data_IF_861607820114
#
_entry.id   IF_861607820114
#
_cell.length_a   1.000
_cell.length_b   1.000
_cell.length_c   1.000
_cell.angle_alpha   90.00
_cell.angle_beta   90.00
_cell.angle_gamma   90.00
#
_symmetry.space_group_name_H-M   'P 1'
#
loop_
_entity.id
_entity.type
_entity.pdbx_description
1 polymer ?
#
# COMPACT_ATOMS: atom_id res chain seq x y z
N UNK A 1 18.50 -1.22 6.99
CA UNK A 1 17.16 -1.76 7.73
C UNK A 1 16.06 -0.88 7.32
N UNK A 2 14.77 -1.09 6.56
CA UNK A 2 13.84 -0.62 6.28
C UNK A 2 12.91 -0.15 7.22
N UNK A 3 13.07 1.11 7.57
CA UNK A 3 12.01 1.41 9.14
C UNK A 3 10.64 1.80 8.32
N UNK A 4 10.01 1.43 8.95
CA UNK A 4 8.25 0.98 8.69
C UNK A 4 7.55 1.29 9.99
N UNK A 5 6.27 1.26 10.32
CA UNK A 5 5.50 1.33 11.17
C UNK A 5 3.79 1.34 11.16
N UNK A 6 3.26 0.67 11.71
CA UNK A 6 1.32 0.89 11.48
C UNK A 6 1.05 2.35 11.18
N UNK A 7 0.13 2.25 10.46
CA UNK A 7 -0.26 3.90 10.19
C UNK A 7 0.36 4.90 9.83
N UNK A 8 1.50 4.60 9.66
CA UNK A 8 2.56 5.81 8.89
C UNK A 8 2.15 6.25 8.21
N UNK A 9 2.01 7.74 7.61
CA UNK A 9 1.77 8.78 6.57
C UNK A 9 -0.03 8.93 6.81
N UNK A 10 -0.80 8.88 8.09
CA UNK A 10 -2.39 8.71 8.40
C UNK A 10 -2.86 9.95 6.79
N UNK A 11 -2.84 10.82 7.02
CA UNK A 11 -2.87 11.79 5.74
C UNK A 11 -3.34 11.01 4.73
N UNK A 12 -1.69 10.15 3.85
CA UNK A 12 -2.29 9.57 2.63
C UNK A 12 -3.45 8.26 2.81
N UNK A 13 -3.39 8.18 4.24
CA UNK A 13 -4.28 6.59 4.58
C UNK A 13 -5.71 7.15 4.32
N UNK A 14 -5.64 8.59 5.12
CA UNK A 14 -7.23 9.71 5.16
C UNK A 14 -7.84 9.83 3.37
N UNK A 15 -6.72 10.07 2.80
CA UNK A 15 -6.60 10.32 1.20
C UNK A 15 -7.36 9.63 0.75
N UNK A 16 -6.75 8.61 0.55
CA UNK A 16 -7.41 7.03 -0.03
C UNK A 16 -8.62 6.58 0.28
N UNK A 17 -8.86 6.79 1.44
CA UNK A 17 -10.59 6.51 2.58
C UNK A 17 -11.55 7.04 2.26
N UNK A 18 -11.13 9.20 2.23
CA UNK A 18 -12.00 9.82 1.35
C UNK A 18 -12.33 9.88 0.10
N UNK A 19 -11.15 9.75 -0.82
CA UNK A 19 -11.42 10.10 -2.55
C UNK A 19 -11.18 8.78 -3.49
N UNK A 20 -10.73 7.32 -3.16
CA UNK A 20 -10.36 6.49 -3.67
C UNK A 20 -11.27 5.13 -3.43
N UNK A 21 -11.34 5.42 -1.97
CA UNK A 21 -12.50 4.08 -1.63
C UNK A 21 -13.87 4.03 -2.50
N UNK A 22 -14.74 5.46 -2.46
CA UNK A 22 -15.83 5.77 -2.78
C UNK A 22 -16.33 5.35 -4.04
N UNK A 23 -14.89 5.25 -4.95
CA UNK A 23 -15.19 5.09 -6.30
C UNK A 23 -14.50 3.86 -6.77
N UNK A 24 -14.00 2.88 -5.93
CA UNK A 24 -13.99 1.17 -6.48
C UNK A 24 -14.46 0.02 -5.06
N UNK A 25 -15.57 0.98 -4.41
CA UNK A 25 -16.17 -0.29 -2.94
C UNK A 25 -17.15 -0.98 -4.02
N UNK A 26 -17.13 -0.66 -5.33
CA UNK A 26 -18.67 -1.18 -6.00
C UNK A 26 -17.88 -1.93 -6.71
N UNK A 27 -16.63 -2.72 -6.84
CA UNK A 27 -16.22 -3.10 -8.13
C UNK A 27 -15.78 -4.43 -7.83
N UNK A 28 -16.03 -5.45 -8.21
CA UNK A 28 -16.21 -6.98 -8.02
C UNK A 28 -14.73 -7.32 -7.88
N UNK A 29 -13.71 -7.34 -8.07
CA UNK A 29 -12.48 -7.47 -8.31
C UNK A 29 -11.74 -5.68 -7.82
N UNK A 30 -11.06 -6.18 -6.47
CA UNK A 30 -10.31 -4.35 -6.34
C UNK A 30 -8.91 -4.42 -6.09
N UNK A 31 -7.77 -4.65 -6.97
CA UNK A 31 -6.27 -5.25 -7.03
C UNK A 31 -5.73 -3.85 -6.67
N UNK A 32 -5.47 -3.79 -5.70
CA UNK A 32 -4.16 -2.66 -5.43
C UNK A 32 -2.32 -3.17 -4.75
N UNK A 33 -1.61 -2.34 -5.05
CA UNK A 33 0.03 -2.73 -4.97
C UNK A 33 0.26 -1.82 -4.26
N UNK A 34 0.78 -2.24 -2.82
CA UNK A 34 1.22 -1.11 -2.25
C UNK A 34 3.65 -1.78 -2.90
N UNK A 35 4.05 -0.67 -3.13
CA UNK A 35 5.11 -1.05 -3.60
C UNK A 35 6.10 -0.08 -2.63
N UNK A 36 6.65 -1.17 -2.00
CA UNK A 36 7.52 -0.73 -1.47
C UNK A 36 7.61 -1.50 -0.13
N UNK A 37 6.77 -2.56 0.47
CA UNK A 37 6.00 -2.57 1.34
C UNK A 37 6.75 -2.67 2.69
N UNK A 38 8.54 -2.77 2.69
CA UNK A 38 8.90 -3.13 3.60
C UNK A 38 8.45 -4.66 4.58
N UNK A 39 8.27 -4.32 6.40
CA UNK A 39 7.84 -5.64 6.89
C UNK A 39 6.23 -5.70 6.95
N UNK A 40 5.73 -4.98 6.20
CA UNK A 40 4.12 -5.14 6.04
C UNK A 40 3.20 -4.56 6.87
N UNK A 41 4.22 -3.42 8.20
CA UNK A 41 3.04 -2.82 8.29
C UNK A 41 2.23 -1.99 7.39
N UNK A 42 2.61 -1.20 6.31
CA UNK A 42 2.11 -0.19 5.21
C UNK A 42 0.80 -1.53 4.82
N UNK A 43 0.79 -2.27 3.69
CA UNK A 43 -0.13 -2.72 3.84
C UNK A 43 -1.27 -3.55 4.14
N UNK A 44 -1.31 -4.06 5.60
CA UNK A 44 -1.81 -4.22 7.15
C UNK A 44 -2.70 -2.52 7.43
N UNK A 45 -1.72 -1.85 7.00
CA UNK A 45 -2.72 -0.33 7.59
C UNK A 45 -3.68 0.01 6.62
N UNK A 46 -3.09 0.34 5.03
CA UNK A 46 -3.97 0.25 4.13
C UNK A 46 -5.57 -1.40 4.01
N UNK A 47 -4.76 -2.15 4.07
CA UNK A 47 -6.19 -3.49 4.45
C UNK A 47 -7.01 -3.15 5.80
N UNK A 48 -7.03 -2.74 6.98
CA UNK A 48 -7.56 -1.96 7.92
C UNK A 48 -8.67 -1.16 7.69
N UNK A 49 -8.04 0.08 7.13
CA UNK A 49 -8.59 1.48 6.44
C UNK A 49 -9.65 0.86 5.48
N UNK A 50 -9.12 -0.28 4.55
CA UNK A 50 -10.70 -0.91 3.32
C UNK A 50 -11.06 -1.12 4.01
N UNK A 51 -11.14 -2.26 4.66
CA UNK A 51 -12.07 -2.93 5.81
C UNK A 51 -12.60 -2.01 6.44
N UNK A 52 -12.71 -0.99 7.25
CA UNK A 52 -13.22 -0.51 7.76
C UNK A 52 -14.10 0.27 6.95
N UNK A 53 -14.14 0.75 5.73
CA UNK A 53 -14.84 1.27 5.19
C UNK A 53 -15.53 0.93 4.09
N UNK A 54 -15.25 -0.24 3.71
CA UNK A 54 -16.20 -0.84 2.34
C UNK A 54 -16.88 -2.24 3.31
N UNK A 55 -16.94 -2.65 4.89
CA UNK A 55 -18.00 -3.53 4.82
C UNK A 55 -17.35 -4.90 4.31
N UNK A 56 -18.51 -5.94 3.80
CA UNK A 56 -18.75 -6.70 3.18
C UNK A 56 -17.86 -6.98 2.20
N UNK A 57 -18.07 -5.83 1.59
CA UNK A 57 -17.18 -5.68 -0.32
C UNK A 57 -15.67 -5.73 0.04
N UNK A 58 -15.33 -5.80 1.49
CA UNK A 58 -13.54 -5.87 1.36
C UNK A 58 -12.81 -7.33 1.28
N UNK A 59 -13.81 -8.07 0.78
CA UNK A 59 -13.50 -9.57 0.44
C UNK A 59 -13.17 -9.77 -1.04
N UNK A 60 -13.78 -8.69 -1.69
CA UNK A 60 -13.47 -8.89 -3.37
C UNK A 60 -11.82 -7.73 -2.97
N UNK A 61 -11.13 -7.38 -2.35
CA UNK A 61 -9.66 -6.69 -2.19
C UNK A 61 -8.94 -7.76 -2.33
N UNK A 62 -7.56 -7.47 -3.03
CA UNK A 62 -6.40 -8.17 -3.11
C UNK A 62 -5.27 -6.74 -3.11
N UNK A 63 -4.27 -6.93 -2.22
CA UNK A 63 -3.09 -5.93 -2.17
C UNK A 63 -2.06 -7.08 -2.19
N UNK A 64 -1.74 -6.85 -3.12
CA UNK A 64 0.10 -7.10 -3.81
C UNK A 64 0.90 -6.37 -2.66
N UNK A 65 1.24 -6.52 -1.95
CA UNK A 65 2.47 -6.09 -1.34
C UNK A 65 3.71 -6.33 -1.91
N UNK A 66 5.20 -5.99 -1.76
CA UNK A 66 6.18 -5.59 -2.62
C UNK A 66 7.02 -5.02 -2.31
N UNK A 67 8.36 -5.59 -2.60
CA UNK A 67 9.59 -5.10 -2.01
C UNK A 67 11.05 -5.55 -2.16
N UNK A 68 11.98 -5.08 -2.66
CA UNK A 68 13.44 -5.56 -2.92
C UNK A 68 13.93 -6.71 -1.88
N UNK A 69 13.27 -6.48 -1.00
CA UNK A 69 14.08 -7.35 0.33
C UNK A 69 15.35 -7.82 0.20
N UNK A 70 16.12 -6.90 0.11
CA UNK A 70 17.66 -7.73 0.63
C UNK A 70 18.06 -8.71 1.80
N UNK A 71 17.12 -8.85 2.38
CA UNK A 71 17.08 -9.78 3.85
C UNK A 71 16.89 -11.31 3.42
N UNK A 72 15.42 -11.03 2.99
CA UNK A 72 14.86 -12.55 2.21
C UNK A 72 14.07 -12.73 3.18
N UNK A 73 13.81 -11.77 4.26
CA UNK A 73 12.72 -12.01 5.63
C UNK A 73 11.73 -11.60 4.94
N UNK A 74 11.34 -10.60 4.79
CA UNK A 74 10.23 -9.53 4.69
C UNK A 74 9.14 -10.56 4.61
N UNK A 75 9.24 -11.70 3.41
CA UNK A 75 8.32 -12.75 2.71
C UNK A 75 7.61 -13.15 4.16
N UNK A 76 8.54 -13.85 5.17
CA UNK A 76 7.75 -14.37 6.24
C UNK A 76 7.00 -13.63 6.97
N UNK A 77 7.43 -12.56 7.31
CA UNK A 77 6.90 -11.40 8.18
C UNK A 77 5.41 -10.99 7.63
N UNK A 78 5.30 -10.71 6.59
CA UNK A 78 3.97 -10.28 5.98
C UNK A 78 3.11 -11.51 5.42
N UNK A 79 3.58 -12.38 5.38
CA UNK A 79 2.78 -13.78 4.92
C UNK A 79 2.19 -14.05 6.92
N UNK A 80 2.60 -14.37 7.50
CA UNK A 80 2.67 -15.11 9.09
C UNK A 80 1.68 -13.74 9.19
N UNK A 81 1.89 -12.42 9.06
CA UNK A 81 1.24 -11.09 10.03
C UNK A 81 1.12 -11.08 11.40
N UNK A 82 2.65 -11.59 11.93
CA UNK A 82 2.75 -11.60 13.39
C UNK A 82 3.96 -10.87 13.41
N UNK A 83 3.55 -9.93 14.48
CA UNK A 83 4.44 -8.49 14.77
C UNK A 83 4.47 -8.38 16.51
N UNK A 84 6.00 -8.27 16.97
CA UNK A 84 5.98 -7.81 18.26
C UNK A 84 5.50 -6.84 18.59
N UNK A 85 5.19 -6.82 20.18
CA UNK A 85 4.71 -5.52 21.04
C UNK A 85 5.15 -3.77 20.11
N UNK A 86 6.33 -4.18 20.29
CA UNK A 86 6.78 -2.70 19.77
C UNK A 86 6.55 -2.06 18.61
N UNK A 87 6.17 -3.19 17.59
CA UNK A 87 5.84 -3.01 16.43
C UNK A 87 3.96 -2.72 16.31
N UNK A 88 3.47 -2.72 16.99
CA UNK A 88 1.89 -2.78 17.50
C UNK A 88 1.59 -1.80 18.21
N UNK A 89 2.39 -1.59 19.16
CA UNK A 89 1.93 -0.33 20.43
C UNK A 89 1.58 1.54 19.86
N UNK A 90 1.99 1.32 18.75
CA UNK A 90 1.11 2.62 18.54
C UNK A 90 0.09 2.40 17.81
N UNK A 91 -0.76 1.45 17.26
CA UNK A 91 -1.92 1.18 17.11
C UNK A 91 -2.66 1.78 17.78
N UNK A 92 -3.75 2.52 17.61
CA UNK A 92 -5.01 2.57 18.54
C UNK A 92 -5.54 1.79 19.18
N UNK A 93 -6.04 1.78 20.32
CA UNK A 93 -6.31 0.77 21.08
C UNK A 93 -7.49 0.00 20.39
N UNK A 94 -8.71 0.74 19.84
CA UNK A 94 -9.70 0.58 19.50
C UNK A 94 -9.72 -0.35 18.12
N UNK A 95 -8.62 0.04 17.36
CA UNK A 95 -8.23 -1.19 16.59
C UNK A 95 -7.47 -2.37 16.64
N UNK A 96 -6.36 -2.07 17.26
CA UNK A 96 -5.28 -3.19 17.95
C UNK A 96 -6.74 -4.44 18.69
N UNK A 97 -7.44 -4.16 19.44
CA UNK A 97 -8.22 -4.97 20.07
C UNK A 97 -9.33 -5.85 18.99
N UNK A 98 -9.46 -5.05 17.82
CA UNK A 98 -10.18 -5.66 16.54
C UNK A 98 -9.54 -6.75 15.60
N UNK A 99 -8.46 -5.70 15.36
CA UNK A 99 -7.33 -6.83 14.49
C UNK A 99 -6.23 -7.42 14.78
N UNK A 100 -6.09 -7.00 16.36
CA UNK A 100 -5.21 -8.18 16.77
C UNK A 100 -5.66 -9.33 17.53
N UNK A 101 -4.73 -10.32 17.63
CA UNK A 101 -4.87 -11.47 18.82
C UNK A 101 -3.61 -11.68 19.17
N UNK A 102 -3.01 -12.17 20.45
CA UNK A 102 -2.11 -12.67 21.10
C UNK A 102 -1.89 -14.26 20.20
N UNK A 103 -1.12 -14.69 19.56
CA UNK A 103 -0.38 -15.55 18.88
C UNK A 103 0.15 -16.73 19.42
N UNK A 104 0.26 -16.77 21.17
CA UNK A 104 0.83 -18.00 21.88
C UNK A 104 2.21 -17.73 22.20
N UNK A 105 3.06 -16.79 21.78
CA UNK A 105 4.44 -16.34 21.66
C UNK A 105 4.10 -15.01 22.44
N UNK A 106 5.05 -15.05 23.52
CA UNK A 106 4.86 -13.87 24.10
C UNK A 106 5.51 -12.13 23.80
N UNK A 107 4.71 -11.02 24.10
CA UNK A 107 4.95 -10.41 23.26
C UNK A 107 4.88 -9.88 21.89
N UNK A 108 4.13 -10.82 21.56
CA UNK A 108 4.03 -10.99 19.91
C UNK A 108 2.23 -11.06 19.61
N UNK A 109 2.07 -10.33 18.72
CA UNK A 109 0.41 -10.44 18.12
C UNK A 109 0.41 -10.76 16.49
N UNK A 110 -0.67 -11.48 15.98
CA UNK A 110 -1.24 -11.91 15.30
C UNK A 110 -2.36 -11.44 14.88
N UNK A 111 -1.81 -10.52 13.11
CA UNK A 111 -3.22 -9.68 12.16
C UNK A 111 -4.74 -11.10 12.23
N UNK A 112 -5.34 -10.14 11.92
CA UNK A 112 -6.84 -11.25 11.97
C UNK A 112 -6.26 -11.31 10.45
N UNK A 113 -7.22 -12.94 10.13
CA UNK A 113 -6.98 -14.02 9.07
C UNK A 113 -7.69 -13.23 7.74
N UNK A 114 -8.35 -12.77 8.05
CA UNK A 114 -9.35 -11.87 6.98
C UNK A 114 -8.58 -10.69 6.46
N UNK A 115 -7.46 -9.93 7.08
CA UNK A 115 -6.83 -8.95 6.41
C UNK A 115 -5.45 -9.71 5.52
N UNK A 116 -4.70 -10.58 6.48
CA UNK A 116 -3.68 -11.52 6.54
C UNK A 116 -3.71 -12.54 4.50
N UNK A 117 -5.40 -12.63 4.48
CA UNK A 117 -5.71 -13.23 3.13
C UNK A 117 -6.32 -12.37 2.35
N UNK A 118 -6.25 -11.31 2.41
CA UNK A 118 -6.44 -9.92 1.62
C UNK A 118 -4.74 -9.76 0.94
N UNK A 119 -3.43 -9.31 1.83
CA UNK A 119 -2.33 -9.34 1.21
C UNK A 119 -1.29 -10.64 1.07
N UNK A 120 -1.08 -9.96 -0.29
CA UNK A 120 0.31 -11.23 -1.32
C UNK A 120 1.64 -10.19 -1.36
N UNK A 121 2.50 -11.21 -0.30
CA UNK A 121 3.43 -10.97 -0.45
C UNK A 121 4.26 -10.95 -1.89
N UNK A 122 5.61 -10.29 -2.95
CA UNK A 122 5.84 -11.23 -3.45
C UNK A 122 7.79 -10.09 -3.69
N UNK A 123 8.56 -10.69 -3.64
CA UNK A 123 9.59 -9.89 -3.58
C UNK A 123 9.86 -9.33 -4.65
N UNK A 124 9.80 -8.30 -5.13
CA UNK A 124 9.51 -7.33 -6.65
C UNK A 124 11.02 -6.21 -6.80
N UNK A 125 11.76 -5.74 -7.83
CA UNK A 125 12.49 -4.59 -7.86
C UNK A 125 11.42 -3.69 -8.52
N UNK A 126 11.56 -2.54 -8.17
CA UNK A 126 10.68 -1.70 -9.27
C UNK A 126 11.91 -1.04 -10.24
N UNK A 127 12.94 -1.37 -10.34
CA UNK A 127 13.87 -0.70 -11.27
C UNK A 127 13.58 -2.45 -12.42
N UNK A 128 13.38 -3.41 -12.12
CA UNK A 128 12.73 -4.09 -13.60
C UNK A 128 12.05 -3.25 -14.32
N UNK A 129 11.14 -2.48 -14.07
CA UNK A 129 10.11 -1.75 -15.22
C UNK A 129 9.38 -2.91 -15.52
N UNK A 130 9.01 -3.99 -14.95
CA UNK A 130 7.65 -4.93 -15.11
C UNK A 130 6.58 -5.09 -13.58
N UNK A 131 5.63 -4.61 -13.93
CA UNK A 131 4.50 -4.66 -13.29
C UNK A 131 4.21 -5.71 -12.76
N UNK A 132 3.50 -5.97 -11.46
CA UNK A 132 3.49 -7.21 -10.50
C UNK A 132 2.02 -7.92 -11.19
N UNK A 133 1.04 -7.03 -11.48
CA UNK A 133 -0.31 -6.98 -12.00
C UNK A 133 -1.11 -5.89 -12.71
N UNK A 134 -1.89 -6.08 -13.41
CA UNK A 134 -2.29 -4.64 -14.51
C UNK A 134 -3.61 -4.99 -14.19
N UNK A 135 -4.92 -3.88 -14.49
CA UNK A 135 -5.58 -3.52 -13.94
C UNK A 135 -5.97 -2.97 -12.42
N UNK A 136 -4.90 -2.24 -12.34
CA UNK A 136 -5.03 -2.20 -10.36
C UNK A 136 -5.56 -0.70 -10.30
N UNK A 137 -6.46 -0.69 -9.31
CA UNK A 137 -8.04 0.29 -8.84
C UNK A 137 -6.61 1.45 -8.01
N UNK A 138 -5.71 0.97 -7.51
CA UNK A 138 -4.91 1.52 -6.53
C UNK A 138 -3.13 1.33 -6.25
N UNK A 139 -2.40 2.20 -6.91
CA UNK A 139 -0.97 2.07 -6.43
C UNK A 139 -0.34 2.82 -5.45
N UNK A 140 -0.25 2.35 -3.96
CA UNK A 140 0.51 3.24 -3.38
C UNK A 140 1.82 2.65 -3.17
N UNK A 141 2.77 3.56 -3.44
CA UNK A 141 4.54 3.79 -3.41
C UNK A 141 4.98 5.05 -1.93
N UNK A 142 5.20 4.35 -1.01
CA UNK A 142 5.45 5.38 -0.39
C UNK A 142 6.83 5.19 0.26
N UNK A 143 7.93 5.86 0.47
CA UNK A 143 9.25 5.94 1.29
C UNK A 143 10.11 5.41 0.49
N UNK A 144 10.11 5.24 -0.99
CA UNK A 144 10.61 4.39 -2.09
C UNK A 144 11.60 5.23 -3.26
N UNK A 145 10.56 5.91 -3.92
CA UNK A 145 10.83 6.99 -5.03
C UNK A 145 11.90 8.03 -4.58
N UNK A 146 11.91 8.23 -3.23
CA UNK A 146 12.82 9.26 -2.72
C UNK A 146 14.48 8.80 -3.59
N UNK A 147 14.90 7.30 -3.05
CA UNK A 147 15.65 7.12 -3.48
C UNK A 147 16.18 6.55 -4.51
N UNK A 148 15.64 6.79 -5.92
CA UNK A 148 15.65 6.77 -7.15
C UNK A 148 16.48 8.12 -7.54
N UNK A 149 17.09 7.82 -8.99
CA UNK A 149 17.44 9.06 -9.66
C UNK A 149 16.48 9.59 -10.22
N UNK A 150 16.16 10.67 -11.30
CA UNK A 150 15.06 11.47 -11.26
C UNK A 150 14.25 11.00 -12.85
N UNK A 151 15.68 10.45 -13.84
CA UNK A 151 15.14 9.59 -15.03
C UNK A 151 14.62 8.23 -14.03
N UNK A 152 15.11 7.49 -13.35
CA UNK A 152 14.71 5.82 -12.65
C UNK A 152 13.05 5.97 -12.06
N UNK A 153 12.87 7.27 -11.60
CA UNK A 153 11.52 7.63 -11.41
C UNK A 153 10.60 7.90 -12.13
N UNK A 154 11.02 8.39 -13.34
CA UNK A 154 10.22 8.89 -14.38
C UNK A 154 9.93 6.97 -15.02
N UNK A 155 10.39 6.25 -15.05
CA UNK A 155 10.25 5.30 -15.58
C UNK A 155 9.61 4.27 -14.72
N UNK A 156 9.42 4.45 -13.60
CA UNK A 156 8.70 3.35 -12.29
C UNK A 156 7.58 4.56 -12.74
N UNK A 157 7.17 5.48 -12.45
CA UNK A 157 5.98 6.03 -12.46
C UNK A 157 4.60 6.12 -13.97
N UNK A 158 5.89 6.09 -15.07
CA UNK A 158 5.32 5.44 -16.44
C UNK A 158 5.05 3.88 -16.06
N UNK A 159 5.63 2.76 -15.40
CA UNK A 159 4.88 1.93 -15.57
C UNK A 159 3.77 1.52 -14.36
N UNK A 160 3.75 2.38 -13.70
CA UNK A 160 2.67 2.23 -12.61
C UNK A 160 1.03 2.88 -13.50
N UNK A 161 1.74 4.08 -14.14
CA UNK A 161 0.54 4.59 -15.25
C UNK A 161 -0.23 3.17 -16.32
N UNK A 162 1.24 2.52 -16.94
CA UNK A 162 0.80 1.31 -17.61
C UNK A 162 -0.07 0.46 -16.52
N UNK A 163 -0.01 -0.13 -15.68
CA UNK A 163 -0.56 -0.93 -14.81
C UNK A 163 -1.74 -0.68 -14.22
N UNK A 164 -1.90 0.63 -14.16
CA UNK A 164 -3.14 1.69 -13.34
C UNK A 164 -4.53 1.19 -14.50
N UNK A 165 -5.07 0.64 -14.20
CA UNK A 165 -7.01 0.84 -14.90
C UNK A 165 -7.11 1.88 -14.91
N UNK A 166 -8.21 2.31 -15.75
CA UNK A 166 -8.67 3.44 -16.02
C UNK A 166 -9.68 4.57 -15.24
N UNK A 167 -9.02 5.30 -14.41
CA UNK A 167 -9.35 5.75 -13.60
C UNK A 167 -8.72 5.26 -12.73
N UNK A 168 -7.51 4.63 -12.42
CA UNK A 168 -6.80 4.35 -11.23
C UNK A 168 -5.97 5.35 -10.16
N UNK A 169 -5.95 5.00 -9.07
CA UNK A 169 -5.12 5.95 -8.59
C UNK A 169 -3.66 5.55 -8.01
N UNK A 170 -2.61 7.08 -8.11
CA UNK A 170 -1.49 6.66 -7.39
C UNK A 170 -1.12 7.68 -6.46
N UNK A 171 -1.35 6.86 -4.97
CA UNK A 171 -0.78 7.48 -3.63
C UNK A 171 0.17 7.40 -3.76
N UNK A 172 0.96 8.56 -3.12
CA UNK A 172 2.91 8.86 -3.09
C UNK A 172 2.84 9.25 -1.98
N UNK A 173 4.12 9.24 -0.76
CA UNK A 173 5.06 9.79 0.14
C UNK A 173 4.56 11.38 0.02
N UNK A 174 4.38 12.29 1.09
CA UNK A 174 3.59 13.32 0.50
C UNK A 174 4.59 14.69 -0.03
N UNK A 175 6.47 13.87 0.14
CA UNK A 175 7.30 14.62 0.25
C UNK A 175 8.13 14.24 -1.20
N UNK A 176 7.34 13.31 -2.16
CA UNK A 176 7.97 12.90 -3.21
C UNK A 176 6.90 13.73 -4.16
N UNK A 177 7.73 14.84 -4.65
CA UNK A 177 6.95 15.53 -6.11
C UNK A 177 7.00 14.74 -7.46
N UNK A 178 5.83 14.60 -8.22
CA UNK A 178 5.62 14.09 -9.33
C UNK A 178 6.46 15.02 -10.53
N UNK A 179 7.51 14.36 -11.11
CA UNK A 179 8.58 14.67 -11.87
C UNK A 179 7.80 15.23 -13.14
N UNK A 180 8.62 16.45 -13.42
CA UNK A 180 7.75 16.79 -14.90
C UNK A 180 7.50 16.60 -16.13
N UNK A 181 8.09 15.53 -16.45
CA UNK A 181 8.10 14.90 -17.78
C UNK A 181 6.87 14.08 -17.59
N UNK A 182 6.32 13.42 -16.35
CA UNK A 182 5.12 12.22 -16.27
C UNK A 182 4.07 13.13 -15.66
N UNK A 183 4.36 14.49 -15.31
CA UNK A 183 2.70 15.13 -14.68
C UNK A 183 1.33 14.92 -15.84
N UNK A 184 2.14 15.14 -16.81
CA UNK A 184 0.53 15.41 -18.10
C UNK A 184 0.11 13.55 -17.89
N UNK A 185 0.58 12.61 -17.31
CA UNK A 185 -0.08 11.33 -17.54
C UNK A 185 -1.25 11.13 -16.26
N UNK A 186 -1.54 12.36 -15.44
CA UNK A 186 -2.26 11.97 -13.84
C UNK A 186 -2.72 13.58 -13.70
N UNK A 187 -3.56 13.32 -13.13
CA UNK A 187 -4.57 14.54 -12.49
C UNK A 187 -4.88 14.65 -10.90
N UNK A 188 -4.38 15.76 -10.49
CA UNK A 188 -4.13 16.04 -8.50
C UNK A 188 -5.35 15.48 -8.47
N UNK A 189 -5.67 14.74 -7.69
CA UNK A 189 -7.52 14.27 -6.68
C UNK A 189 -7.64 15.64 -5.86
N UNK A 190 -6.53 16.11 -5.38
CA UNK A 190 -6.81 17.04 -4.43
C UNK A 190 -5.47 18.17 -4.35
N UNK A 191 -6.09 19.68 -4.25
CA UNK A 191 -4.67 20.29 -3.58
C UNK A 191 -3.87 20.28 -2.71
N UNK A 192 -2.29 20.12 -2.96
CA UNK A 192 -1.27 19.83 -2.47
C UNK A 192 -1.59 18.68 -1.62
N UNK A 193 -2.02 17.74 -2.09
CA UNK A 193 -1.49 16.69 -1.77
C UNK A 193 -0.99 15.30 -2.67
N UNK A 194 0.01 14.27 -2.56
CA UNK A 194 0.19 13.65 -2.95
C UNK A 194 -0.74 11.96 -3.35
N UNK A 195 -1.94 12.06 -4.20
CA UNK A 195 -2.94 11.29 -4.36
C UNK A 195 -3.08 11.81 -5.82
N UNK A 196 -3.38 11.06 -6.84
CA UNK A 196 -3.41 11.28 -8.10
C UNK A 196 -4.22 10.48 -8.67
N UNK A 197 -5.30 10.92 -10.02
CA UNK A 197 -5.71 9.90 -10.43
C UNK A 197 -5.22 10.03 -12.12
N UNK A 198 -5.05 8.70 -12.94
CA UNK A 198 -4.56 8.22 -14.20
C UNK A 198 -5.39 9.07 -14.99
N UNK A 199 -4.59 9.57 -15.99
CA UNK A 199 -5.70 10.20 -17.39
C UNK A 199 -4.96 9.20 -18.38
N UNK A 200 -6.29 9.02 -19.28
CA UNK A 200 -6.05 7.93 -20.37
C UNK A 200 -6.77 6.53 -20.03
#
# INVERSE_FOLDING_TARGET
MAFTYFFRDLQTLYLIRDHVIPQVRSRRYIKVWDAGCAMGPEPYSLAIVLRESMGSTFRNVRIYATDIDESGHFGEIVTSGIYPKEQVKRIPKEIFEKYFRENGKPDHFIIAEELRRCVEYQRHDLLSLEPVATGLALILCKNVLLHFKEDDRVEVIKMFHGALDRGGFLAMEQTQKMPRKVAGLFEPVVTNAQLFRKLG
#
